data_IF_679988092151
#
_entry.id   IF_679988092151
#
_cell.length_a   1.000
_cell.length_b   1.000
_cell.length_c   1.000
_cell.angle_alpha   90.00
_cell.angle_beta   90.00
_cell.angle_gamma   90.00
#
_symmetry.space_group_name_H-M   'P 1'
#
loop_
_entity.id
_entity.type
_entity.pdbx_description
1 polymer ?
#
# COMPACT_ATOMS: atom_id res chain seq x y z
N UNK A 1 -40.02 23.83 23.44
CA UNK A 1 -39.97 23.59 24.80
C UNK A 1 -38.47 22.93 24.93
N UNK A 2 -37.50 23.37 26.22
CA UNK A 2 -36.43 22.24 26.59
C UNK A 2 -36.70 21.15 26.72
N UNK A 3 -35.80 20.42 25.87
CA UNK A 3 -35.64 19.09 25.79
C UNK A 3 -35.10 17.94 27.18
N UNK A 4 -35.85 17.38 28.12
CA UNK A 4 -35.07 16.94 29.32
C UNK A 4 -35.26 15.52 29.28
N UNK A 5 -33.81 14.95 30.02
CA UNK A 5 -33.55 13.92 30.16
C UNK A 5 -32.83 13.31 31.43
N UNK A 6 -33.63 12.10 31.77
CA UNK A 6 -33.06 11.79 33.29
C UNK A 6 -31.96 11.20 33.07
N UNK A 7 -31.00 11.20 33.77
CA UNK A 7 -29.60 10.45 33.66
C UNK A 7 -29.15 9.61 34.89
N UNK A 8 -30.10 10.05 35.69
CA UNK A 8 -29.84 8.96 37.12
C UNK A 8 -28.56 8.82 37.69
N UNK A 9 -28.32 7.89 38.15
CA UNK A 9 -26.90 8.14 38.81
C UNK A 9 -25.47 7.39 38.17
N UNK A 10 -26.00 7.64 36.62
CA UNK A 10 -24.93 7.25 35.97
C UNK A 10 -23.47 8.62 35.43
N UNK A 11 -22.13 8.08 35.88
CA UNK A 11 -21.77 8.86 35.40
C UNK A 11 -21.29 9.14 33.65
N UNK A 12 -20.49 9.95 33.36
CA UNK A 12 -20.02 10.31 31.84
C UNK A 12 -19.88 9.15 31.39
N UNK A 13 -18.49 7.93 32.40
CA UNK A 13 -17.89 6.31 31.44
C UNK A 13 -18.79 5.57 31.85
N UNK A 14 -20.05 5.89 32.13
CA UNK A 14 -21.00 4.65 32.32
C UNK A 14 -22.07 4.70 31.19
N UNK A 15 -22.00 5.78 30.41
CA UNK A 15 -22.95 5.71 28.70
C UNK A 15 -23.75 7.32 29.29
N UNK A 16 -23.53 7.81 30.06
CA UNK A 16 -24.26 9.41 30.23
C UNK A 16 -23.91 10.39 29.37
N UNK A 17 -22.94 10.27 29.04
CA UNK A 17 -22.27 10.85 27.83
C UNK A 17 -22.97 10.74 26.33
N UNK A 18 -22.76 9.07 26.34
CA UNK A 18 -23.65 9.10 25.03
C UNK A 18 -25.13 9.25 24.95
N UNK A 19 -26.10 9.14 25.86
CA UNK A 19 -27.43 9.95 25.85
C UNK A 19 -27.49 11.26 26.38
N UNK A 20 -26.88 12.25 26.88
CA UNK A 20 -26.53 13.73 26.40
C UNK A 20 -26.28 14.24 24.68
N UNK A 21 -25.93 12.92 24.59
CA UNK A 21 -25.02 13.30 22.98
C UNK A 21 -26.31 12.96 21.81
N UNK A 22 -27.16 12.28 22.46
CA UNK A 22 -28.23 11.77 21.15
C UNK A 22 -29.14 12.70 21.47
N UNK A 23 -29.31 12.85 22.83
CA UNK A 23 -30.72 13.86 22.95
C UNK A 23 -30.34 15.55 22.19
N UNK A 24 -28.84 15.80 22.71
CA UNK A 24 -28.46 17.23 22.01
C UNK A 24 -28.91 17.08 20.58
N UNK A 25 -28.64 16.17 19.84
CA UNK A 25 -28.77 15.70 18.46
C UNK A 25 -30.32 15.68 17.66
N UNK A 26 -31.23 15.91 18.65
CA UNK A 26 -32.64 15.89 18.68
C UNK A 26 -33.16 17.34 18.82
N UNK A 27 -32.56 18.31 19.46
CA UNK A 27 -32.94 19.54 19.47
C UNK A 27 -32.12 20.75 18.55
N UNK A 28 -32.31 21.61 18.16
CA UNK A 28 -31.37 22.70 17.36
C UNK A 28 -30.36 23.54 18.16
N UNK A 29 -29.11 23.50 17.70
CA UNK A 29 -28.19 24.76 18.13
C UNK A 29 -28.79 26.03 18.70
N UNK A 30 -28.06 26.16 19.71
CA UNK A 30 -28.49 27.19 20.67
C UNK A 30 -29.76 26.78 21.30
N UNK A 31 -30.57 25.74 21.81
CA UNK A 31 -31.57 25.08 21.94
C UNK A 31 -30.58 24.64 23.40
N UNK A 32 -31.86 24.75 24.73
CA UNK A 32 -30.45 23.76 25.97
C UNK A 32 -31.67 22.28 26.39
N UNK A 33 -30.59 21.29 26.60
CA UNK A 33 -31.41 20.15 27.06
C UNK A 33 -31.14 20.45 28.63
N UNK A 34 -32.17 19.72 29.45
CA UNK A 34 -32.12 19.64 30.89
C UNK A 34 -31.48 18.18 31.41
N UNK A 35 -30.68 17.84 32.30
CA UNK A 35 -30.32 16.71 32.40
C UNK A 35 -29.93 16.82 33.78
N UNK A 36 -31.13 15.70 34.13
CA UNK A 36 -31.46 15.41 35.84
C UNK A 36 -30.73 14.65 36.35
N UNK A 37 -29.62 14.85 37.38
CA UNK A 37 -28.67 13.38 37.84
C UNK A 37 -28.80 13.82 39.04
N UNK A 38 -28.24 12.35 39.70
CA UNK A 38 -27.89 12.19 41.54
C UNK A 38 -26.69 11.98 41.48
N UNK A 39 -26.17 11.90 40.67
CA UNK A 39 -23.96 11.61 40.12
C UNK A 39 -23.43 12.94 40.46
N UNK A 40 -22.86 12.98 42.39
CA UNK A 40 -21.81 14.25 42.02
C UNK A 40 -20.61 14.30 41.13
N UNK A 41 -20.31 13.85 40.69
CA UNK A 41 -19.79 13.72 39.95
C UNK A 41 -19.44 14.29 38.63
N UNK A 42 -20.45 14.59 38.14
CA UNK A 42 -21.52 15.47 36.73
C UNK A 42 -20.92 16.84 37.18
N UNK A 43 -20.98 17.25 38.36
CA UNK A 43 -20.36 18.64 38.71
C UNK A 43 -19.12 19.65 38.34
N UNK A 44 -18.26 18.55 38.24
CA UNK A 44 -16.93 18.77 37.68
C UNK A 44 -16.21 17.89 36.14
N UNK A 45 -17.16 17.09 35.90
CA UNK A 45 -16.69 16.11 34.73
C UNK A 45 -17.67 16.97 33.44
N UNK A 46 -18.66 17.21 33.72
CA UNK A 46 -19.51 18.01 32.45
C UNK A 46 -19.01 19.34 32.32
N UNK A 47 -18.85 20.04 33.14
CA UNK A 47 -17.80 21.07 32.31
C UNK A 47 -16.77 21.41 31.47
N UNK A 48 -16.04 20.23 31.70
CA UNK A 48 -15.29 20.16 30.63
C UNK A 48 -15.38 19.33 29.38
N UNK A 49 -16.15 17.80 29.64
CA UNK A 49 -16.90 17.67 28.75
C UNK A 49 -17.43 18.61 27.81
N UNK A 50 -18.22 19.49 28.39
CA UNK A 50 -18.94 20.49 27.40
C UNK A 50 -17.99 21.40 26.48
N UNK A 51 -17.28 21.62 27.19
CA UNK A 51 -15.60 22.89 26.79
C UNK A 51 -15.09 22.00 25.41
N UNK A 52 -14.91 20.55 25.75
CA UNK A 52 -13.97 19.85 24.44
C UNK A 52 -15.12 18.79 23.47
N UNK A 53 -16.36 19.22 23.70
CA UNK A 53 -17.47 18.67 22.80
C UNK A 53 -18.21 20.39 22.15
N UNK A 54 -17.84 21.98 22.27
CA UNK A 54 -18.57 22.45 21.91
C UNK A 54 -19.47 22.75 22.01
N UNK A 55 -20.54 22.51 23.27
CA UNK A 55 -21.56 22.39 23.74
C UNK A 55 -21.07 23.55 25.20
N UNK A 56 -21.90 24.28 25.40
CA UNK A 56 -22.24 25.22 26.87
C UNK A 56 -22.94 25.23 27.91
N UNK A 57 -22.30 24.63 29.17
CA UNK A 57 -23.00 24.63 29.92
C UNK A 57 -23.72 25.95 30.67
N UNK A 58 -24.78 26.17 30.53
CA UNK A 58 -25.63 27.55 31.04
C UNK A 58 -25.99 27.43 32.47
N UNK A 59 -25.87 26.27 32.78
CA UNK A 59 -26.85 26.95 34.32
C UNK A 59 -26.22 25.20 35.19
N UNK A 60 -26.08 25.23 36.34
CA UNK A 60 -26.26 24.03 36.97
C UNK A 60 -26.77 24.23 38.42
N UNK A 61 -28.00 23.98 38.44
CA UNK A 61 -29.18 24.15 39.73
C UNK A 61 -29.07 22.80 40.56
N UNK A 62 -29.56 22.97 41.92
CA UNK A 62 -30.08 21.87 42.87
C UNK A 62 -31.72 21.90 42.90
N UNK A 63 -32.25 20.29 42.18
CA UNK A 63 -33.71 19.68 42.13
C UNK A 63 -33.56 18.55 43.19
N UNK A 64 -33.87 19.07 44.36
CA UNK A 64 -33.92 18.32 45.85
C UNK A 64 -32.97 17.47 46.34
N UNK A 65 -32.92 15.98 46.02
CA UNK A 65 -31.67 15.40 45.81
C UNK A 65 -30.44 15.26 44.75
N UNK A 66 -31.21 15.76 43.47
CA UNK A 66 -30.22 15.89 42.23
C UNK A 66 -30.08 17.06 42.12
N UNK A 67 -28.99 17.36 40.96
CA UNK A 67 -28.52 18.56 40.58
C UNK A 67 -29.24 18.74 38.82
N UNK A 68 -29.94 19.45 38.20
CA UNK A 68 -30.49 20.06 36.88
C UNK A 68 -29.56 20.83 35.99
N UNK A 69 -28.88 20.01 35.02
CA UNK A 69 -27.62 20.50 34.43
C UNK A 69 -28.24 21.07 33.10
N UNK A 70 -28.42 22.65 32.84
CA UNK A 70 -28.52 23.39 31.79
C UNK A 70 -27.38 23.21 30.73
N UNK A 71 -27.72 22.38 29.35
CA UNK A 71 -26.62 22.52 28.75
C UNK A 71 -26.81 22.31 27.37
N UNK A 72 -26.54 23.74 26.27
CA UNK A 72 -26.92 24.53 25.59
C UNK A 72 -25.81 23.41 23.93
N UNK A 73 -26.71 23.31 23.24
CA UNK A 73 -26.68 22.49 21.81
C UNK A 73 -25.36 23.73 21.19
N UNK A 74 -24.20 22.94 21.08
CA UNK A 74 -23.07 24.20 20.14
C UNK A 74 -23.39 24.08 18.53
N UNK A 75 -23.01 24.96 17.91
CA UNK A 75 -23.22 25.54 16.05
C UNK A 75 -22.59 23.44 15.79
N UNK A 76 -21.72 22.89 15.78
CA UNK A 76 -21.01 22.10 15.58
C UNK A 76 -21.42 20.58 15.33
N UNK A 77 -23.23 20.40 16.64
CA UNK A 77 -24.14 19.20 16.78
C UNK A 77 -23.23 18.65 17.70
N UNK A 78 -23.52 17.02 17.95
CA UNK A 78 -23.11 16.12 18.31
C UNK A 78 -21.96 15.91 17.80
N UNK A 79 -20.66 15.45 18.67
CA UNK A 79 -19.16 15.01 18.04
C UNK A 79 -19.81 13.65 17.74
N UNK A 80 -20.29 12.77 18.88
CA UNK A 80 -20.54 11.47 17.92
C UNK A 80 -21.36 10.84 17.00
N UNK A 81 -22.13 11.77 16.53
CA UNK A 81 -23.03 11.78 15.45
C UNK A 81 -23.30 13.02 14.29
N UNK A 82 -22.10 13.81 14.11
CA UNK A 82 -22.34 14.71 13.67
C UNK A 82 -23.84 14.78 12.03
N UNK A 83 -23.99 15.69 12.28
CA UNK A 83 -25.56 15.67 11.45
C UNK A 83 -24.71 15.43 9.84
N UNK A 84 -24.20 13.98 9.36
CA UNK A 84 -24.46 14.03 8.18
C UNK A 84 -25.65 13.28 7.40
N UNK A 85 -26.44 13.57 6.51
CA UNK A 85 -27.40 13.60 6.08
C UNK A 85 -26.90 12.50 4.88
N UNK A 86 -25.92 12.75 3.94
CA UNK A 86 -24.98 12.53 3.01
C UNK A 86 -24.97 11.00 2.96
N UNK A 87 -24.94 10.55 4.57
CA UNK A 87 -24.17 9.23 4.63
C UNK A 87 -25.50 7.84 5.09
N UNK A 88 -25.65 7.02 4.26
CA UNK A 88 -26.39 6.10 4.76
C UNK A 88 -26.16 5.77 5.82
N UNK A 89 -27.32 5.27 6.71
CA UNK A 89 -26.87 4.88 8.44
C UNK A 89 -27.19 3.53 8.34
N UNK A 90 -27.07 2.71 7.32
CA UNK A 90 -26.92 1.09 7.17
C UNK A 90 -25.97 1.03 5.54
N UNK A 91 -25.22 0.24 6.30
CA UNK A 91 -24.63 -0.95 5.04
C UNK A 91 -25.95 -1.31 3.95
N UNK A 92 -25.29 -0.98 2.33
CA UNK A 92 -25.97 -1.28 1.56
C UNK A 92 -26.17 -3.22 1.74
N UNK A 93 -27.61 -3.52 1.40
CA UNK A 93 -28.27 -4.76 1.59
C UNK A 93 -27.55 -5.45 0.31
N UNK A 94 -26.47 -6.20 0.22
CA UNK A 94 -25.79 -7.01 -0.17
C UNK A 94 -25.70 -8.38 0.18
N UNK A 95 -25.87 -9.40 -0.91
CA UNK A 95 -25.48 -10.71 -0.31
C UNK A 95 -24.14 -10.90 -1.48
N UNK A 96 -23.55 -11.27 -0.66
CA UNK A 96 -22.15 -11.56 -1.31
C UNK A 96 -21.03 -10.93 -0.55
N UNK A 97 -21.11 -10.27 0.44
CA UNK A 97 -20.01 -9.14 0.92
C UNK A 97 -19.88 -8.10 0.45
N UNK A 98 -19.63 -6.93 0.67
CA UNK A 98 -18.76 -5.47 0.76
C UNK A 98 -17.71 -5.31 0.18
N UNK A 99 -17.06 -4.84 -1.25
CA UNK A 99 -15.81 -4.42 -1.49
C UNK A 99 -15.16 -3.06 -0.31
N UNK A 100 -14.22 -3.51 -0.21
CA UNK A 100 -13.51 -2.19 0.15
C UNK A 100 -13.89 -0.37 -0.37
N UNK A 101 -14.08 -0.76 -1.79
CA UNK A 101 -14.59 0.78 -2.32
C UNK A 101 -15.94 1.12 -1.61
N UNK A 102 -16.91 0.08 -1.03
CA UNK A 102 -18.35 0.48 -0.78
C UNK A 102 -18.31 0.91 0.36
N UNK A 103 -17.13 0.20 1.34
CA UNK A 103 -17.48 0.32 2.68
C UNK A 103 -16.36 2.11 2.93
N UNK A 104 -15.39 2.48 2.82
CA UNK A 104 -14.06 3.18 3.29
C UNK A 104 -14.46 4.61 2.43
N UNK A 105 -14.84 4.18 0.57
CA UNK A 105 -14.67 5.06 -0.43
C UNK A 105 -16.35 5.89 -0.29
N UNK A 106 -17.38 4.68 -0.19
CA UNK A 106 -18.56 4.99 -0.11
C UNK A 106 -19.47 5.50 1.09
N UNK A 107 -18.80 5.02 2.50
CA UNK A 107 -20.10 5.25 3.51
C UNK A 107 -18.56 6.20 4.63
N UNK A 108 -17.54 6.07 4.58
CA UNK A 108 -17.03 6.36 5.44
C UNK A 108 -16.31 8.20 4.64
N UNK A 109 -16.90 8.26 3.65
CA UNK A 109 -16.73 9.74 3.56
C UNK A 109 -15.72 9.87 2.30
N UNK A 110 -15.64 11.27 1.39
CA UNK A 110 -14.78 11.60 0.28
C UNK A 110 -13.69 11.31 1.18
N UNK A 111 -13.04 10.82 -0.20
CA UNK A 111 -11.27 10.20 0.31
C UNK A 111 -10.41 12.25 0.01
N UNK A 112 -10.12 12.87 1.25
CA UNK A 112 -9.65 13.81 0.84
C UNK A 112 -8.82 14.14 -0.07
N UNK A 113 -8.52 15.84 -0.89
CA UNK A 113 -7.65 16.53 -1.68
C UNK A 113 -6.40 16.44 -0.62
N UNK A 114 -6.29 16.64 0.34
CA UNK A 114 -5.52 17.26 1.20
C UNK A 114 -6.03 16.75 2.76
N UNK A 115 -5.16 15.49 3.68
CA UNK A 115 -5.27 15.40 4.75
C UNK A 115 -5.05 15.64 5.84
N UNK A 116 -5.86 16.33 6.87
CA UNK A 116 -5.47 16.90 7.68
C UNK A 116 -4.56 16.70 8.97
N UNK A 117 -3.65 16.83 9.29
CA UNK A 117 -2.55 16.12 10.36
C UNK A 117 -2.77 16.66 11.56
N UNK A 118 -3.91 17.23 11.92
CA UNK A 118 -4.00 16.88 13.28
C UNK A 118 -5.30 15.77 13.62
N UNK A 119 -5.79 15.27 12.34
CA UNK A 119 -6.73 14.19 12.78
C UNK A 119 -5.96 13.13 13.19
N UNK A 120 -5.04 12.50 13.34
CA UNK A 120 -4.05 11.52 13.72
C UNK A 120 -4.55 10.10 13.31
N UNK A 121 -4.82 9.58 13.87
CA UNK A 121 -5.18 7.70 13.63
C UNK A 121 -6.60 7.91 13.44
N UNK A 122 -7.50 9.06 13.99
CA UNK A 122 -9.11 9.06 13.67
C UNK A 122 -9.15 8.51 12.32
N UNK A 123 -10.13 7.46 12.42
CA UNK A 123 -10.61 6.81 10.74
C UNK A 123 -11.45 8.23 10.06
N UNK A 124 -11.16 7.66 8.62
CA UNK A 124 -11.41 8.85 7.70
C UNK A 124 -12.97 9.11 8.15
N UNK A 125 -13.92 10.01 8.57
CA UNK A 125 -15.23 10.17 8.39
C UNK A 125 -15.64 10.29 10.38
N UNK A 126 -14.28 9.67 10.87
CA UNK A 126 -14.57 9.62 12.82
C UNK A 126 -14.82 11.48 12.68
N UNK A 127 -15.44 11.94 14.13
CA UNK A 127 -15.06 13.41 14.49
C UNK A 127 -14.04 13.03 15.61
N UNK A 128 -13.25 14.16 15.45
CA UNK A 128 -11.92 14.40 16.32
C UNK A 128 -12.30 15.26 17.61
N UNK A 129 -11.85 15.26 18.69
CA UNK A 129 -12.16 15.73 20.30
C UNK A 129 -10.57 17.05 19.55
N UNK A 130 -11.37 18.24 20.18
CA UNK A 130 -9.77 19.32 19.99
C UNK A 130 -9.10 18.73 20.60
N UNK A 131 -7.90 18.90 20.33
CA UNK A 131 -6.42 18.95 21.09
C UNK A 131 -5.95 17.57 21.11
N UNK A 132 -6.03 17.17 19.80
CA UNK A 132 -4.76 16.18 19.25
C UNK A 132 -3.55 16.15 19.11
N UNK A 133 -2.72 15.60 19.67
CA UNK A 133 -0.98 15.90 19.25
C UNK A 133 -1.28 15.94 17.59
N UNK A 134 0.09 16.88 17.39
CA UNK A 134 0.49 16.61 15.97
C UNK A 134 1.17 15.05 15.72
N UNK A 135 0.79 14.58 14.39
CA UNK A 135 1.42 13.11 13.90
C UNK A 135 2.46 13.50 13.02
N UNK A 136 3.28 12.56 12.77
CA UNK A 136 4.64 13.63 12.13
C UNK A 136 4.29 12.54 10.67
N UNK A 137 3.25 12.78 10.04
CA UNK A 137 2.41 12.37 8.50
C UNK A 137 3.42 13.32 7.92
N UNK A 138 4.01 13.12 6.91
CA UNK A 138 4.14 13.50 5.32
C UNK A 138 3.70 13.69 4.05
N UNK A 139 2.90 12.51 3.89
CA UNK A 139 2.48 12.21 2.89
C UNK A 139 0.77 12.75 2.76
N UNK A 140 0.97 13.60 2.85
CA UNK A 140 -0.32 14.51 2.86
C UNK A 140 -1.61 14.63 1.96
N UNK A 141 -1.12 14.93 0.29
CA UNK A 141 -2.03 14.81 -0.60
C UNK A 141 -2.39 13.62 -1.59
N UNK A 142 -3.64 13.70 -1.73
CA UNK A 142 -4.18 12.90 -2.54
C UNK A 142 -3.46 12.29 -4.12
N UNK A 143 -3.10 13.88 -4.65
CA UNK A 143 -2.68 13.33 -5.94
C UNK A 143 -0.90 12.96 -6.02
N UNK A 144 -0.72 12.72 -5.07
CA UNK A 144 0.57 12.06 -4.75
C UNK A 144 0.72 10.51 -3.95
N UNK A 145 -0.47 10.41 -3.62
CA UNK A 145 -0.80 8.99 -3.53
C UNK A 145 -1.68 7.83 -4.00
N UNK A 146 -2.92 8.24 -4.45
CA UNK A 146 -3.82 7.81 -4.56
C UNK A 146 -3.63 7.47 -6.23
N UNK A 147 -4.20 5.85 -6.02
CA UNK A 147 -4.67 4.93 -7.36
C UNK A 147 -6.10 4.74 -7.05
N UNK A 148 -6.48 4.58 -8.61
CA UNK A 148 -8.42 4.42 -8.47
C UNK A 148 -8.68 3.39 -7.97
N UNK A 149 -7.68 2.17 -8.64
CA UNK A 149 -7.83 0.99 -8.61
C UNK A 149 -7.68 0.11 -7.09
N UNK A 150 -6.86 1.09 -5.98
CA UNK A 150 -5.93 0.96 -5.08
C UNK A 150 -7.13 -0.33 -3.81
N UNK A 151 -8.56 0.45 -4.02
CA UNK A 151 -9.73 -0.66 -3.09
C UNK A 151 -9.75 -1.82 -3.87
N UNK A 152 -9.78 -2.13 -5.09
CA UNK A 152 -9.63 -3.19 -5.70
C UNK A 152 -8.63 -4.00 -5.47
N UNK A 153 -7.32 -3.88 -5.76
CA UNK A 153 -6.07 -4.46 -5.65
C UNK A 153 -6.16 -5.03 -4.33
N UNK A 154 -6.46 -4.20 -3.19
CA UNK A 154 -6.65 -4.19 -2.26
C UNK A 154 -7.92 -5.75 -1.30
N UNK A 155 -8.70 -5.71 -2.42
CA UNK A 155 -10.12 -6.71 -2.24
C UNK A 155 -8.90 -8.14 -2.68
N UNK A 156 -8.36 -7.85 -4.32
CA UNK A 156 -7.81 -9.19 -4.75
C UNK A 156 -6.46 -9.54 -4.01
N UNK A 157 -5.90 -8.68 -3.44
CA UNK A 157 -4.61 -9.12 -2.81
C UNK A 157 -5.18 -10.45 -1.92
N UNK A 158 -6.06 -9.56 -0.96
CA UNK A 158 -6.68 -10.27 0.48
C UNK A 158 -7.39 -11.78 0.33
N UNK A 159 -7.74 -11.75 -1.05
CA UNK A 159 -9.00 -13.29 -1.39
C UNK A 159 -8.04 -14.20 -2.13
N UNK A 160 -6.64 -13.41 -2.89
CA UNK A 160 -5.36 -14.07 -3.60
C UNK A 160 -4.75 -14.90 -2.82
N UNK A 161 -4.57 -14.51 -1.59
CA UNK A 161 -3.35 -15.30 -0.85
C UNK A 161 -3.01 -16.77 -1.03
N UNK A 162 -1.58 -17.10 -0.85
CA UNK A 162 -1.14 -18.34 -1.13
C UNK A 162 -0.05 -18.71 -0.03
N UNK A 163 0.32 -19.65 0.69
CA UNK A 163 1.29 -20.29 1.53
C UNK A 163 2.46 -20.97 0.94
N UNK A 164 3.57 -20.01 1.09
CA UNK A 164 4.80 -20.62 0.52
C UNK A 164 5.14 -21.84 0.81
N UNK A 165 4.88 -22.44 2.45
CA UNK A 165 4.81 -23.70 2.65
C UNK A 165 4.02 -25.06 2.54
N UNK A 166 3.00 -24.79 2.21
CA UNK A 166 1.68 -25.70 2.33
C UNK A 166 1.17 -25.63 0.67
N UNK A 167 1.11 -24.82 -0.26
CA UNK A 167 0.53 -24.26 -1.57
C UNK A 167 1.65 -24.76 -2.74
N UNK A 168 2.73 -24.66 -1.92
CA UNK A 168 3.59 -25.34 -2.94
C UNK A 168 4.27 -27.10 -2.94
N UNK A 169 4.29 -27.45 -4.08
CA UNK A 169 4.07 -29.28 -3.75
C UNK A 169 5.71 -29.47 -3.81
N UNK A 170 6.36 -28.77 -2.93
CA UNK A 170 7.98 -29.06 -2.60
C UNK A 170 8.62 -30.68 -2.39
N UNK A 171 7.49 -31.57 -2.47
CA UNK A 171 8.13 -32.96 -2.91
C UNK A 171 8.12 -33.30 -4.18
N UNK A 172 7.61 -32.74 -5.07
CA UNK A 172 7.68 -33.03 -5.96
C UNK A 172 8.51 -32.61 -6.93
N UNK A 173 9.95 -31.52 -6.36
CA UNK A 173 10.75 -31.47 -6.76
C UNK A 173 11.99 -32.60 -7.26
N UNK A 174 12.13 -32.70 -8.63
CA UNK A 174 12.87 -33.82 -9.18
C UNK A 174 14.30 -33.39 -9.03
N UNK A 175 15.42 -34.28 -9.13
CA UNK A 175 16.74 -34.63 -8.99
C UNK A 175 17.12 -33.63 -10.58
N UNK A 176 17.60 -32.51 -10.29
CA UNK A 176 18.51 -31.76 -11.67
C UNK A 176 20.22 -32.09 -11.75
N UNK A 177 20.80 -31.97 -12.57
CA UNK A 177 21.47 -32.05 -12.63
C UNK A 177 22.23 -30.91 -11.89
N UNK A 178 23.48 -31.14 -11.99
CA UNK A 178 24.36 -30.08 -10.38
C UNK A 178 24.18 -28.69 -11.41
N UNK A 179 24.48 -28.38 -12.49
CA UNK A 179 25.03 -27.12 -13.24
C UNK A 179 23.37 -26.51 -13.54
N UNK A 180 22.34 -27.00 -13.61
CA UNK A 180 21.08 -26.68 -14.22
C UNK A 180 20.56 -26.35 -12.44
N UNK A 181 20.71 -27.37 -11.39
CA UNK A 181 20.11 -26.49 -10.21
C UNK A 181 21.07 -25.23 -9.69
N UNK A 182 22.07 -25.08 -9.97
CA UNK A 182 22.57 -23.99 -9.64
C UNK A 182 22.68 -22.94 -10.09
N UNK A 183 21.92 -22.99 -11.89
CA UNK A 183 21.36 -21.46 -12.28
C UNK A 183 20.36 -21.22 -11.71
N UNK A 184 19.54 -22.60 -11.09
CA UNK A 184 18.09 -21.78 -10.41
C UNK A 184 18.47 -21.02 -9.25
N UNK A 185 19.45 -21.81 -8.38
CA UNK A 185 19.56 -21.15 -7.28
C UNK A 185 19.91 -19.89 -7.32
N UNK A 186 20.96 -19.28 -8.58
CA UNK A 186 21.69 -18.61 -9.15
C UNK A 186 20.38 -17.71 -9.29
N UNK A 187 19.04 -17.72 -10.06
CA UNK A 187 18.33 -16.88 -10.56
C UNK A 187 17.25 -16.64 -9.02
N UNK A 188 16.98 -18.48 -8.65
CA UNK A 188 16.36 -17.44 -7.01
C UNK A 188 16.71 -16.82 -6.29
N UNK A 189 18.38 -16.69 -5.60
CA UNK A 189 18.78 -15.99 -5.09
C UNK A 189 18.60 -13.97 -5.59
N UNK A 190 18.88 -14.24 -6.78
CA UNK A 190 18.33 -13.00 -7.40
C UNK A 190 16.96 -12.49 -7.49
N UNK A 191 16.41 -13.04 -7.46
CA UNK A 191 14.52 -13.01 -7.41
C UNK A 191 14.99 -12.55 -5.56
N UNK A 192 14.98 -13.62 -4.62
CA UNK A 192 14.91 -13.14 -2.83
C UNK A 192 15.53 -11.86 -2.70
N UNK A 193 17.15 -11.36 -3.10
CA UNK A 193 16.91 -10.32 -3.25
C UNK A 193 16.52 -8.80 -3.94
N UNK A 194 15.79 -9.13 -4.81
CA UNK A 194 15.07 -8.21 -5.31
C UNK A 194 14.10 -7.41 -4.67
N UNK A 195 13.28 -8.60 -4.07
CA UNK A 195 12.04 -8.37 -3.41
C UNK A 195 12.20 -7.70 -2.05
N UNK A 196 13.25 -7.70 -1.25
CA UNK A 196 13.93 -7.18 -0.67
C UNK A 196 13.70 -5.56 -0.27
N UNK A 197 14.13 -5.18 -1.92
CA UNK A 197 13.89 -3.69 -2.22
C UNK A 197 12.49 -3.30 -2.46
N UNK A 198 11.36 -4.51 -2.84
CA UNK A 198 10.39 -4.11 -3.21
C UNK A 198 9.39 -4.13 -1.52
N UNK A 199 9.85 -5.02 -1.06
CA UNK A 199 9.48 -5.24 0.84
C UNK A 199 9.58 -3.82 1.18
N UNK A 200 11.16 -3.01 1.58
CA UNK A 200 11.42 -1.93 2.09
C UNK A 200 11.17 -0.79 1.57
N UNK A 201 10.71 -0.90 0.26
CA UNK A 201 10.27 0.60 -0.39
C UNK A 201 9.09 0.85 -0.08
N UNK A 202 7.97 0.22 -0.13
CA UNK A 202 6.66 0.55 0.43
C UNK A 202 6.79 0.95 2.00
N UNK A 203 7.10 -0.09 2.61
CA UNK A 203 7.75 -0.53 4.05
C UNK A 203 7.84 1.14 4.99
N UNK A 204 8.82 1.62 4.33
CA UNK A 204 9.36 2.94 4.23
C UNK A 204 8.38 4.38 4.18
N UNK A 205 7.10 4.46 3.50
CA UNK A 205 6.10 5.25 3.25
C UNK A 205 5.18 4.53 3.87
N UNK A 206 4.80 3.71 4.52
CA UNK A 206 3.47 2.99 5.39
C UNK A 206 3.25 4.50 6.43
N UNK A 207 4.30 4.55 7.32
CA UNK A 207 4.42 4.94 8.81
C UNK A 207 3.92 6.86 7.67
N UNK A 208 4.35 7.60 6.75
CA UNK A 208 4.35 8.67 6.57
C UNK A 208 3.11 8.97 6.06
N UNK A 209 2.14 8.03 5.77
CA UNK A 209 1.07 8.29 4.69
C UNK A 209 -0.12 8.30 5.72
N UNK A 210 -0.99 9.47 5.81
CA UNK A 210 -1.42 9.85 6.81
C UNK A 210 -3.25 8.99 6.16
N UNK A 211 -3.34 8.64 8.02
CA UNK A 211 -4.60 7.29 7.79
C UNK A 211 -5.58 7.74 6.85
N UNK A 212 -6.51 8.90 6.62
CA UNK A 212 -7.39 8.94 5.64
C UNK A 212 -7.18 8.97 4.43
N UNK A 213 -5.84 8.24 4.00
CA UNK A 213 -5.89 7.60 2.69
C UNK A 213 -5.79 5.90 3.01
N UNK A 214 -6.88 5.34 3.78
CA UNK A 214 -6.73 3.97 4.26
C UNK A 214 -6.38 2.80 3.45
N UNK A 215 -7.30 3.29 1.76
CA UNK A 215 -7.12 2.21 0.64
C UNK A 215 -5.81 1.97 0.43
N UNK A 216 -4.56 2.82 0.64
CA UNK A 216 -3.57 2.87 0.41
C UNK A 216 -2.61 2.14 1.35
N UNK A 217 -2.89 2.45 2.08
CA UNK A 217 -1.70 2.00 3.53
C UNK A 217 -2.46 0.64 3.50
N UNK A 218 -3.59 -0.07 3.31
CA UNK A 218 -3.36 -1.32 3.02
C UNK A 218 -3.26 -2.03 2.27
N UNK A 219 -3.50 -1.21 0.93
CA UNK A 219 -2.47 -1.58 0.03
C UNK A 219 -1.41 -1.99 -0.09
N UNK A 220 -0.12 -0.91 0.30
CA UNK A 220 1.16 -1.21 0.62
C UNK A 220 0.96 -2.08 1.38
N UNK A 221 0.55 -2.62 2.44
CA UNK A 221 1.05 -3.52 3.51
C UNK A 221 0.11 -4.64 2.83
N UNK A 222 -0.99 -5.01 2.36
CA UNK A 222 -0.35 -6.62 1.32
C UNK A 222 0.57 -6.63 0.47
N UNK A 223 0.77 -5.64 -0.42
CA UNK A 223 2.35 -5.54 -0.94
C UNK A 223 3.53 -5.93 -0.07
N UNK A 224 3.68 -5.82 1.05
CA UNK A 224 4.81 -6.21 1.91
C UNK A 224 5.14 -7.49 2.65
N UNK A 225 3.41 -7.78 2.68
CA UNK A 225 3.05 -9.56 3.19
C UNK A 225 3.56 -10.25 1.79
N UNK A 226 3.12 -9.97 0.70
CA UNK A 226 3.49 -10.55 -1.27
C UNK A 226 4.86 -10.91 -1.18
N UNK A 227 5.59 -9.74 -0.94
CA UNK A 227 6.90 -9.80 -1.01
C UNK A 227 7.94 -10.61 0.27
N UNK A 228 7.21 -10.52 1.26
CA UNK A 228 7.96 -11.28 2.43
C UNK A 228 7.61 -13.05 2.13
N UNK A 229 6.25 -13.22 1.41
CA UNK A 229 5.90 -14.59 1.15
C UNK A 229 6.97 -14.80 -0.12
N UNK A 230 7.12 -14.45 -1.40
CA UNK A 230 8.19 -14.45 -2.22
C UNK A 230 10.01 -14.40 -1.73
N UNK A 231 10.36 -13.87 -1.06
CA UNK A 231 11.45 -13.92 -0.63
C UNK A 231 11.67 -15.55 0.14
N UNK A 232 10.35 -15.84 1.21
CA UNK A 232 10.64 -16.96 1.32
C UNK A 232 10.37 -18.11 0.37
N UNK A 233 9.94 -17.80 -0.26
CA UNK A 233 9.76 -19.29 -1.25
C UNK A 233 10.89 -19.10 -2.24
N UNK A 234 11.06 -18.06 -2.91
CA UNK A 234 12.85 -18.15 -3.79
C UNK A 234 13.62 -18.90 -3.24
N UNK A 235 14.02 -18.35 -1.34
CA UNK A 235 14.57 -18.85 -0.86
C UNK A 235 14.77 -20.11 -0.67
N UNK A 236 13.77 -20.45 -0.30
CA UNK A 236 13.41 -22.41 -0.64
C UNK A 236 13.84 -22.84 -1.57
N UNK A 237 13.31 -22.47 -2.86
CA UNK A 237 13.58 -22.64 -3.59
C UNK A 237 14.99 -22.94 -3.87
N UNK A 238 15.94 -22.27 -4.10
CA UNK A 238 17.43 -22.06 -3.95
C UNK A 238 18.07 -23.07 -2.93
N UNK A 239 17.39 -23.37 -2.22
CA UNK A 239 18.19 -23.91 -0.88
C UNK A 239 17.73 -25.43 -1.27
N UNK A 240 16.70 -25.79 -2.07
CA UNK A 240 16.14 -26.88 -2.28
C UNK A 240 17.31 -28.45 -3.11
N UNK A 241 17.14 -29.22 -2.78
CA UNK A 241 18.39 -30.27 -3.70
C UNK A 241 19.55 -30.05 -2.99
N UNK A 242 19.39 -29.99 -1.58
CA UNK A 242 20.70 -29.47 -0.99
C UNK A 242 22.26 -28.18 -2.18
N UNK A 243 20.97 -27.24 -2.60
CA UNK A 243 21.48 -26.14 -3.48
C UNK A 243 21.74 -25.18 -1.97
N UNK A 244 22.59 -24.30 -2.53
CA UNK A 244 23.45 -23.04 -1.76
C UNK A 244 22.52 -21.72 -2.82
N UNK A 245 22.33 -20.74 -1.76
CA UNK A 245 22.36 -19.35 -2.40
C UNK A 245 24.07 -18.69 -3.48
N UNK A 246 23.03 -18.68 -4.27
CA UNK A 246 23.94 -17.83 -5.52
C UNK A 246 24.46 -16.99 -5.28
N UNK A 247 25.52 -16.10 -5.76
CA UNK A 247 26.35 -14.50 -5.62
C UNK A 247 25.18 -13.56 -5.68
N UNK A 248 24.96 -13.03 -5.05
CA UNK A 248 25.07 -11.17 -4.76
C UNK A 248 25.87 -10.66 -5.15
N UNK A 249 25.12 -9.57 -6.42
CA UNK A 249 26.41 -9.05 -6.86
C UNK A 249 26.27 -7.49 -6.52
N UNK A 250 27.66 -6.94 -6.33
CA UNK A 250 27.73 -5.56 -5.73
C UNK A 250 26.77 -4.50 -6.98
N UNK A 251 26.78 -4.50 -7.94
CA UNK A 251 25.65 -3.89 -8.96
C UNK A 251 24.34 -4.07 -8.30
N UNK A 252 24.15 -5.08 -8.21
CA UNK A 252 22.62 -5.32 -8.26
C UNK A 252 22.32 -4.66 -6.70
N UNK A 253 23.08 -4.80 -5.88
CA UNK A 253 23.02 -4.40 -4.33
C UNK A 253 23.17 -2.65 -4.30
N UNK A 254 23.96 -1.92 -5.11
CA UNK A 254 24.11 -0.54 -5.67
C UNK A 254 22.44 -0.21 -6.26
N UNK A 255 22.21 -0.89 -7.05
CA UNK A 255 20.79 -0.85 -8.29
C UNK A 255 19.51 -0.61 -7.08
N UNK A 256 19.34 -2.16 -6.04
CA UNK A 256 18.53 -1.95 -5.17
C UNK A 256 18.62 -0.79 -4.13
N UNK A 257 19.83 -0.84 -3.48
CA UNK A 257 19.83 0.85 -2.42
C UNK A 257 19.42 1.82 -3.06
N UNK A 258 19.95 2.12 -4.56
CA UNK A 258 19.35 3.51 -4.97
C UNK A 258 17.57 3.42 -5.23
N UNK A 259 16.57 2.62 -5.00
CA UNK A 259 15.42 2.74 -5.07
C UNK A 259 14.95 2.81 -3.44
N UNK A 260 15.93 2.12 -2.12
CA UNK A 260 15.77 2.31 -0.77
C UNK A 260 16.09 3.86 -0.63
N UNK A 261 16.91 4.91 -1.72
CA UNK A 261 17.02 5.92 -0.93
C UNK A 261 16.16 6.72 -1.42
N UNK A 262 15.06 6.58 -1.98
CA UNK A 262 14.56 7.53 -3.05
C UNK A 262 13.21 7.83 -1.66
N UNK A 263 13.25 9.50 -1.60
CA UNK A 263 12.42 10.02 -0.76
C UNK A 263 11.02 10.61 -0.67
N UNK A 264 10.97 10.67 -2.43
CA UNK A 264 9.61 10.90 -2.37
C UNK A 264 8.73 9.63 -3.09
N UNK A 265 7.33 9.42 -2.64
CA UNK A 265 6.63 8.39 -2.75
C UNK A 265 6.56 8.50 -3.92
N UNK A 266 6.23 9.19 -4.85
CA UNK A 266 5.65 9.29 -6.45
C UNK A 266 6.99 8.79 -7.17
N UNK A 267 7.97 9.25 -6.82
CA UNK A 267 9.53 8.68 -7.78
C UNK A 267 9.68 7.22 -7.31
N UNK A 268 9.78 7.30 -5.71
CA UNK A 268 10.01 5.49 -5.75
C UNK A 268 9.20 4.49 -6.35
N UNK A 269 7.50 4.74 -6.28
CA UNK A 269 6.64 3.86 -6.87
C UNK A 269 6.77 3.62 -8.00
N UNK A 270 6.87 4.61 -9.09
CA UNK A 270 7.24 4.83 -10.53
C UNK A 270 8.84 4.27 -10.99
N UNK A 271 9.87 4.28 -9.89
CA UNK A 271 11.16 3.39 -10.58
C UNK A 271 10.67 2.08 -9.89
N UNK A 272 10.22 1.86 -8.90
CA UNK A 272 10.15 0.31 -8.39
C UNK A 272 8.66 -0.12 -9.08
N UNK A 273 7.65 0.03 -9.26
CA UNK A 273 6.43 -0.55 -9.98
C UNK A 273 6.00 -0.71 -10.82
N UNK A 274 6.57 0.57 -11.84
CA UNK A 274 6.29 1.05 -13.31
C UNK A 274 7.79 0.44 -13.54
N UNK A 275 8.06 0.69 -13.68
CA UNK A 275 9.77 0.43 -14.45
C UNK A 275 10.15 -0.94 -13.83
N UNK A 276 10.70 -0.89 -12.16
CA UNK A 276 11.13 -2.42 -12.03
C UNK A 276 10.19 -3.72 -12.15
N UNK A 277 9.56 -3.50 -11.08
CA UNK A 277 8.28 -5.05 -11.15
C UNK A 277 8.07 -4.75 -12.38
N UNK A 278 7.27 -3.90 -13.11
CA UNK A 278 7.09 -3.84 -15.08
C UNK A 278 8.08 -4.87 -15.61
N UNK A 279 9.19 -4.49 -15.42
CA UNK A 279 9.89 -5.24 -16.15
C UNK A 279 10.08 -6.78 -15.58
N UNK A 280 10.32 -6.93 -14.13
CA UNK A 280 10.38 -8.04 -13.96
C UNK A 280 8.88 -8.98 -13.99
N UNK A 281 8.37 -9.03 -14.32
CA UNK A 281 6.74 -9.40 -15.24
C UNK A 281 7.15 -10.06 -16.51
N UNK A 282 8.44 -9.56 -17.29
CA UNK A 282 8.49 -10.15 -18.45
C UNK A 282 9.62 -11.08 -18.15
N UNK A 283 10.70 -11.09 -16.71
CA UNK A 283 11.66 -11.69 -16.39
C UNK A 283 10.99 -13.39 -15.64
N UNK A 284 9.95 -12.85 -15.25
CA UNK A 284 9.51 -13.95 -14.17
C UNK A 284 8.50 -15.15 -14.94
N UNK A 285 7.73 -14.17 -16.32
CA UNK A 285 7.33 -14.97 -17.35
C UNK A 285 8.85 -15.64 -18.31
N UNK A 286 9.87 -15.09 -18.37
CA UNK A 286 10.69 -15.96 -19.03
C UNK A 286 11.69 -17.25 -17.81
N UNK A 287 11.44 -17.05 -16.60
CA UNK A 287 11.72 -18.16 -15.82
C UNK A 287 10.43 -19.17 -15.39
N UNK A 288 9.47 -19.01 -15.46
CA UNK A 288 8.08 -19.67 -15.74
C UNK A 288 8.32 -20.76 -17.24
N UNK A 289 8.40 -19.99 -18.27
CA UNK A 289 8.64 -20.96 -19.48
C UNK A 289 10.24 -21.96 -19.87
N UNK A 290 10.68 -21.63 -19.17
CA UNK A 290 12.63 -22.21 -19.32
C UNK A 290 12.46 -22.74 -17.42
N UNK A 291 11.55 -22.63 -16.77
CA UNK A 291 11.90 -23.54 -15.29
C UNK A 291 12.16 -25.11 -15.93
N UNK A 292 13.44 -25.84 -15.10
CA UNK A 292 13.37 -26.76 -14.95
C UNK A 292 12.43 -27.69 -15.16
N UNK A 293 11.39 -27.47 -13.65
CA UNK A 293 10.75 -28.49 -13.01
C UNK A 293 9.60 -27.72 -12.42
N UNK A 294 8.31 -28.19 -13.00
CA UNK A 294 7.21 -27.74 -11.73
C UNK A 294 6.88 -27.14 -10.88
N UNK A 295 7.60 -27.52 -10.03
CA UNK A 295 7.48 -26.74 -8.99
C UNK A 295 8.13 -25.30 -8.97
N UNK A 296 9.42 -25.12 -9.98
CA UNK A 296 10.30 -24.09 -9.36
C UNK A 296 9.10 -22.92 -10.87
N UNK A 297 8.20 -23.57 -11.67
CA UNK A 297 7.38 -22.85 -12.44
C UNK A 297 6.15 -22.39 -12.13
N UNK A 298 5.63 -23.19 -10.76
CA UNK A 298 4.58 -22.79 -10.04
C UNK A 298 4.82 -21.66 -8.91
N UNK A 299 5.79 -21.36 -7.85
CA UNK A 299 6.66 -21.14 -7.27
C UNK A 299 6.74 -19.24 -8.52
N UNK A 300 7.00 -19.28 -9.43
CA UNK A 300 7.35 -17.98 -10.01
C UNK A 300 6.12 -17.39 -10.42
N UNK A 301 5.49 -18.62 -11.12
CA UNK A 301 3.73 -18.43 -11.65
C UNK A 301 3.06 -17.35 -10.77
N UNK A 302 3.08 -17.76 -9.36
CA UNK A 302 2.45 -17.12 -8.20
C UNK A 302 3.39 -15.83 -7.87
N UNK A 303 3.96 -15.45 -7.87
CA UNK A 303 4.74 -14.31 -7.25
C UNK A 303 4.70 -13.50 -8.83
N UNK A 304 4.18 -14.03 -9.67
CA UNK A 304 4.37 -13.11 -11.22
C UNK A 304 2.73 -12.47 -10.80
N UNK A 305 1.67 -13.49 -10.53
CA UNK A 305 0.52 -13.12 -10.38
C UNK A 305 0.22 -11.37 -9.36
N UNK A 306 1.09 -12.07 -8.17
CA UNK A 306 1.17 -11.24 -7.55
C UNK A 306 1.68 -9.67 -7.69
N UNK A 307 2.94 -9.69 -8.30
CA UNK A 307 2.95 -8.74 -9.23
C UNK A 307 2.69 -7.40 -9.83
N UNK A 308 1.60 -8.48 -10.92
CA UNK A 308 1.05 -7.96 -11.54
C UNK A 308 0.20 -6.74 -11.13
N UNK A 309 -0.67 -6.73 -9.30
CA UNK A 309 -1.11 -5.85 -8.63
C UNK A 309 -0.23 -5.13 -8.12
N UNK A 310 1.02 -5.22 -8.52
CA UNK A 310 2.07 -3.93 -7.66
C UNK A 310 2.18 -2.88 -8.80
N UNK A 311 2.64 -3.61 -10.01
CA UNK A 311 2.59 -2.61 -11.28
C UNK A 311 1.34 -2.06 -11.53
N UNK A 312 0.27 -2.73 -11.28
CA UNK A 312 -1.43 -2.27 -11.64
C UNK A 312 -1.19 -0.66 -10.48
N UNK A 313 -0.88 -0.87 -9.41
CA UNK A 313 -1.23 -0.10 -8.50
C UNK A 313 -0.22 1.52 -9.45
N UNK A 314 0.94 0.89 -9.18
CA UNK A 314 2.24 1.45 -9.52
C UNK A 314 1.99 2.37 -11.08
N UNK A 315 1.45 1.72 -11.82
CA UNK A 315 0.36 2.35 -13.14
C UNK A 315 -0.31 3.39 -13.29
N UNK A 316 -1.25 3.46 -11.71
CA UNK A 316 -2.40 4.00 -12.09
C UNK A 316 -2.55 5.02 -11.20
N UNK A 317 -1.49 4.83 -10.06
CA UNK A 317 -0.52 6.12 -9.23
C UNK A 317 0.33 7.12 -10.22
N UNK A 318 1.13 6.44 -11.28
CA UNK A 318 1.52 7.29 -11.61
C UNK A 318 1.06 8.38 -13.22
N UNK A 319 -0.37 7.47 -12.84
CA UNK A 319 -1.30 8.33 -14.30
C UNK A 319 -2.21 9.27 -13.80
N UNK A 320 -2.33 9.42 -12.72
CA UNK A 320 -2.78 10.35 -11.75
C UNK A 320 -2.12 11.82 -11.45
N UNK A 321 -0.65 11.05 -10.61
CA UNK A 321 -0.18 11.90 -10.47
C UNK A 321 0.59 12.93 -11.94
N UNK A 322 0.81 12.22 -12.71
CA UNK A 322 0.89 12.94 -14.48
C UNK A 322 -0.11 13.49 -14.42
N UNK A 323 -1.43 13.28 -14.06
CA UNK A 323 -2.75 14.08 -14.83
C UNK A 323 -2.97 15.30 -14.05
N UNK A 324 -2.07 15.77 -12.78
CA UNK A 324 -2.64 16.85 -11.99
C UNK A 324 -1.75 18.08 -12.41
N UNK A 325 -0.35 17.80 -12.93
CA UNK A 325 0.38 18.75 -13.05
C UNK A 325 1.32 18.29 -14.49
N UNK A 326 1.51 19.13 -15.59
CA UNK A 326 2.28 18.93 -16.58
C UNK A 326 3.72 18.97 -16.32
N UNK A 327 4.44 19.42 -15.25
CA UNK A 327 5.77 19.37 -15.46
C UNK A 327 6.02 18.10 -14.70
N UNK A 328 5.18 17.45 -14.19
CA UNK A 328 5.33 16.40 -13.03
C UNK A 328 6.40 15.27 -13.75
N UNK A 329 6.08 15.21 -15.49
CA UNK A 329 6.56 14.30 -16.50
C UNK A 329 7.94 14.47 -15.91
N UNK A 330 8.71 15.75 -16.19
CA UNK A 330 10.01 15.97 -15.71
C UNK A 330 10.64 15.74 -14.62
N UNK A 331 9.73 15.39 -13.73
CA UNK A 331 10.45 15.11 -12.11
C UNK A 331 10.46 13.58 -12.12
N UNK A 332 9.68 12.47 -12.83
CA UNK A 332 9.88 11.36 -13.23
C UNK A 332 10.90 11.05 -13.75
N UNK A 333 11.56 11.70 -15.00
CA UNK A 333 12.22 11.70 -16.21
C UNK A 333 13.36 11.58 -14.98
N UNK A 334 13.60 12.82 -14.58
CA UNK A 334 14.67 13.35 -13.63
C UNK A 334 15.29 12.20 -12.81
N UNK A 335 14.33 11.34 -11.67
CA UNK A 335 14.64 10.77 -11.18
C UNK A 335 15.15 9.51 -11.70
N UNK A 336 14.52 9.18 -13.19
CA UNK A 336 15.51 7.62 -13.91
C UNK A 336 17.49 8.66 -14.08
N UNK A 337 16.89 9.47 -14.65
CA UNK A 337 17.92 10.34 -15.12
C UNK A 337 19.75 10.11 -14.23
N UNK A 338 18.85 10.72 -12.89
CA UNK A 338 19.82 10.44 -10.97
C UNK A 338 20.20 9.09 -10.82
N UNK A 339 19.58 7.97 -11.25
CA UNK A 339 19.70 6.47 -10.80
C UNK A 339 20.62 6.61 -12.00
N UNK A 340 20.07 6.49 -13.37
CA UNK A 340 21.00 5.91 -14.20
C UNK A 340 22.60 6.70 -13.92
N UNK A 341 22.50 7.92 -13.81
CA UNK A 341 24.21 8.38 -13.55
C UNK A 341 24.89 7.77 -12.14
N UNK A 342 23.88 7.66 -10.91
CA UNK A 342 24.37 7.03 -9.91
C UNK A 342 25.33 5.45 -10.36
N UNK A 343 24.68 4.73 -11.44
CA UNK A 343 24.74 3.29 -11.56
C UNK A 343 25.81 3.27 -12.44
N UNK A 344 25.97 4.07 -13.38
CA UNK A 344 26.96 4.75 -14.36
C UNK A 344 28.68 4.71 -13.95
N UNK A 345 28.67 4.86 -12.57
CA UNK A 345 29.88 4.52 -12.03
C UNK A 345 30.33 3.58 -11.51
N UNK A 346 29.53 2.67 -11.83
CA UNK A 346 29.90 1.03 -11.64
C UNK A 346 29.65 0.89 -12.83
N UNK A 347 30.83 -0.44 -12.99
CA UNK A 347 31.20 -1.03 -14.13
C UNK A 347 30.54 -2.52 -13.98
N UNK A 348 29.73 -3.21 -15.24
CA UNK A 348 29.44 -4.12 -15.07
C UNK A 348 27.64 -4.93 -14.97
N UNK A 349 27.15 -5.45 -16.14
CA UNK A 349 26.13 -6.43 -15.88
C UNK A 349 26.71 -7.54 -14.99
N UNK A 350 24.86 -8.32 -14.31
CA UNK A 350 25.20 -9.19 -13.21
C UNK A 350 25.61 -10.45 -14.24
N UNK A 351 26.64 -10.75 -15.08
CA UNK A 351 26.80 -12.18 -15.66
C UNK A 351 26.61 -12.96 -15.10
N UNK A 352 26.56 -13.46 -13.55
CA UNK A 352 26.25 -15.09 -12.88
C UNK A 352 25.10 -15.01 -13.45
N UNK A 353 24.08 -14.07 -13.35
CA UNK A 353 22.42 -14.16 -13.58
C UNK A 353 21.82 -14.48 -15.18
N UNK A 354 22.75 -13.54 -15.72
CA UNK A 354 22.61 -13.74 -17.32
C UNK A 354 22.85 -15.00 -17.49
N UNK A 355 24.23 -15.85 -16.93
CA UNK A 355 24.73 -17.06 -17.45
C UNK A 355 24.10 -18.10 -17.33
N UNK A 356 23.06 -17.80 -16.04
CA UNK A 356 21.91 -18.80 -15.33
C UNK A 356 20.78 -18.76 -15.98
N UNK A 357 20.40 -17.73 -16.81
CA UNK A 357 19.40 -17.34 -17.60
C UNK A 357 19.53 -18.09 -18.56
N UNK A 358 20.65 -18.44 -19.35
CA UNK A 358 21.32 -18.78 -20.52
C UNK A 358 21.25 -20.38 -20.70
N UNK A 359 21.28 -20.64 -19.04
CA UNK A 359 21.86 -22.08 -18.91
C UNK A 359 20.35 -22.88 -19.03
N UNK A 360 19.08 -22.10 -18.14
CA UNK A 360 18.08 -22.54 -17.82
C UNK A 360 17.19 -22.80 -19.34
N UNK A 361 17.57 -21.44 -20.44
CA UNK A 361 16.58 -21.63 -21.37
C UNK A 361 17.33 -22.19 -22.44
N UNK A 362 18.83 -22.82 -22.54
CA UNK A 362 18.90 -23.83 -23.34
C UNK A 362 18.88 -25.83 -22.46
N UNK A 363 18.35 -25.46 -21.75
CA UNK A 363 18.20 -27.03 -20.67
C UNK A 363 19.50 -27.57 -20.63
N UNK A 364 20.62 -26.47 -20.07
CA UNK A 364 22.01 -27.21 -19.69
C UNK A 364 23.16 -26.61 -20.52
N UNK A 365 24.37 -27.23 -19.98
CA UNK A 365 25.55 -26.21 -20.54
C UNK A 365 26.62 -27.35 -21.74
N UNK A 366 25.78 -27.97 -22.43
CA UNK A 366 25.93 -28.20 -23.82
C UNK A 366 26.33 -27.09 -24.76
N UNK A 367 28.08 -26.85 -25.20
CA UNK A 367 28.19 -25.95 -26.49
C UNK A 367 26.81 -25.68 -27.44
N UNK A 368 26.43 -27.15 -27.81
CA UNK A 368 25.16 -26.76 -29.26
C UNK A 368 24.16 -26.22 -28.59
N UNK A 369 23.59 -26.07 -27.45
CA UNK A 369 22.34 -25.44 -26.94
C UNK A 369 22.64 -24.01 -26.15
N UNK A 370 24.00 -23.70 -26.03
CA UNK A 370 24.03 -22.48 -25.46
C UNK A 370 23.64 -21.38 -26.33
N UNK A 371 23.68 -21.78 -27.48
CA UNK A 371 23.17 -20.75 -28.66
C UNK A 371 21.46 -20.07 -28.17
N UNK A 372 21.23 -20.84 -28.65
CA UNK A 372 19.47 -20.75 -28.43
C UNK A 372 19.29 -20.17 -26.89
N UNK A 373 19.78 -20.50 -25.75
CA UNK A 373 19.53 -19.77 -24.78
C UNK A 373 19.87 -18.31 -24.58
N UNK A 374 21.19 -18.47 -25.26
CA UNK A 374 21.50 -16.94 -25.87
C UNK A 374 20.59 -16.18 -26.19
N UNK A 375 20.09 -16.31 -27.34
CA UNK A 375 18.98 -16.28 -28.41
C UNK A 375 17.70 -15.80 -27.19
N UNK A 376 17.23 -16.78 -26.94
CA UNK A 376 16.16 -16.79 -25.56
C UNK A 376 16.34 -15.42 -24.98
N UNK A 377 17.74 -15.19 -24.25
CA UNK A 377 18.12 -14.27 -23.00
C UNK A 377 17.93 -12.58 -24.29
N UNK A 378 18.73 -13.03 -25.20
CA UNK A 378 18.35 -11.50 -25.89
C UNK A 378 16.83 -10.96 -25.86
N UNK A 379 16.34 -11.88 -26.67
CA UNK A 379 14.60 -11.80 -26.91
C UNK A 379 13.92 -11.19 -25.32
N UNK A 380 14.03 -11.90 -24.55
CA UNK A 380 13.76 -11.40 -23.29
C UNK A 380 14.16 -9.93 -23.20
N UNK A 381 15.35 -9.15 -22.98
CA UNK A 381 15.65 -7.97 -23.10
C UNK A 381 15.06 -7.15 -24.44
N UNK A 382 15.27 -7.14 -25.43
CA UNK A 382 14.10 -6.12 -26.26
C UNK A 382 12.47 -6.71 -25.94
N UNK A 383 11.73 -8.07 -25.08
CA UNK A 383 11.24 -7.80 -24.77
C UNK A 383 10.39 -7.19 -23.64
N UNK A 384 11.57 -6.84 -22.54
CA UNK A 384 11.28 -5.76 -21.44
C UNK A 384 11.39 -4.59 -22.00
N UNK A 385 12.43 -3.91 -22.75
CA UNK A 385 12.58 -2.64 -23.41
C UNK A 385 11.16 -2.49 -23.87
N UNK A 386 10.57 -3.74 -24.91
CA UNK A 386 9.53 -2.90 -25.59
C UNK A 386 8.10 -2.61 -24.74
N UNK A 387 7.92 -3.33 -23.50
CA UNK A 387 6.55 -3.40 -22.70
C UNK A 387 7.19 -2.23 -21.88
N UNK A 388 8.42 -1.90 -21.44
CA UNK A 388 8.24 -0.72 -20.50
C UNK A 388 8.10 0.25 -21.70
N UNK A 389 8.48 0.56 -23.02
CA UNK A 389 8.24 1.85 -23.70
C UNK A 389 6.70 1.72 -23.94
N UNK A 390 6.02 0.50 -24.39
CA UNK A 390 4.37 0.25 -24.22
C UNK A 390 3.62 1.44 -22.72
N UNK A 391 4.45 0.81 -21.94
CA UNK A 391 3.75 1.35 -20.58
C UNK A 391 4.00 3.05 -20.35
N UNK A 392 5.10 3.41 -20.16
CA UNK A 392 5.41 4.80 -20.37
C UNK A 392 4.92 5.55 -21.53
N UNK A 393 4.23 4.98 -23.03
CA UNK A 393 3.38 5.92 -23.59
C UNK A 393 1.83 5.46 -23.29
N UNK A 394 1.52 4.47 -22.31
CA UNK A 394 -0.01 4.61 -21.62
C UNK A 394 0.03 5.97 -20.32
N UNK A 395 1.21 5.94 -20.19
CA UNK A 395 1.15 6.56 -18.89
C UNK A 395 1.08 8.51 -19.46
N UNK A 396 1.23 8.88 -21.22
CA UNK A 396 1.18 9.78 -21.73
C UNK A 396 2.62 10.67 -22.19
N UNK A 397 3.98 8.96 -21.84
CA UNK A 397 4.94 9.73 -22.50
C UNK A 397 4.98 9.59 -23.95
N UNK A 398 5.75 10.92 -24.65
CA UNK A 398 5.89 10.63 -25.75
C UNK A 398 6.97 9.74 -26.49
N UNK A 399 6.63 8.60 -27.46
CA UNK A 399 7.33 7.85 -28.38
C UNK A 399 9.24 7.87 -27.86
N UNK A 400 9.89 9.27 -28.12
CA UNK A 400 10.83 9.62 -27.90
C UNK A 400 11.56 9.60 -26.64
N UNK A 401 11.04 10.20 -25.28
CA UNK A 401 11.14 10.18 -23.76
C UNK A 401 10.73 8.78 -23.46
N UNK A 402 9.73 8.33 -23.88
CA UNK A 402 9.59 6.35 -23.16
C UNK A 402 10.89 5.55 -23.77
N UNK A 403 11.59 5.63 -25.29
CA UNK A 403 12.58 5.32 -25.45
C UNK A 403 13.79 5.46 -24.55
N UNK A 404 13.91 6.84 -24.51
CA UNK A 404 15.09 7.27 -23.55
C UNK A 404 14.83 7.03 -22.16
N UNK A 405 14.10 6.76 -21.40
CA UNK A 405 13.59 6.29 -19.89
C UNK A 405 14.00 4.89 -19.95
N UNK A 406 13.59 4.46 -21.10
CA UNK A 406 13.54 3.04 -21.28
C UNK A 406 15.35 2.28 -21.41
N UNK A 407 15.66 3.04 -22.35
CA UNK A 407 17.32 2.90 -22.45
C UNK A 407 18.14 3.12 -21.02
N UNK A 408 17.82 4.07 -20.39
CA UNK A 408 18.30 4.53 -18.89
C UNK A 408 18.07 3.30 -17.74
N UNK A 409 17.11 2.73 -18.01
CA UNK A 409 16.61 1.69 -17.02
C UNK A 409 17.93 0.76 -16.90
N UNK A 410 18.27 0.35 -15.90
CA UNK A 410 19.09 -0.79 -15.39
C UNK A 410 19.31 -1.73 -16.08
N UNK A 411 20.34 -2.49 -16.61
CA UNK A 411 20.04 -3.78 -17.07
C UNK A 411 20.05 -4.89 -16.00
N UNK A 412 19.67 -4.92 -14.74
CA UNK A 412 20.18 -5.89 -13.83
C UNK A 412 18.67 -6.31 -13.47
N UNK A 413 17.66 -5.59 -14.24
CA UNK A 413 15.87 -6.21 -13.79
C UNK A 413 15.06 -5.22 -13.30
N UNK A 414 15.79 -4.52 -12.02
CA UNK A 414 15.48 -3.42 -11.04
C UNK A 414 15.59 -2.47 -11.61
#
# INVERSE_FOLDING_TARGET
MSARYDGGDLGLAEGLMFAIDVHLSDIAPGEILEVSSSNPGLEHELPAWCRGTGHRLVAVEPDGDRTLFHIERGARGSLMFADRPDLPLRAPDRTGGFATADWLTGLAGRVPERADPATGFAPRGATLEPGSPPFPYTELDRDRLWAQNVASLYDQATTQQWDAATDIEWDALPELPSHVERAVAQVMTHLAENEYAALYVPSKFIPRIHPHFTEVVMFLATQVVDEARHIEAFTKRALASGGELGLSAAITQRSLKSLLDQEDFSQASFLLSVLGEGAFLEYLSFIERYAPDPVTADVVRRARADESRHVAFGVEHARLFLASDPDRADVLRRAVEERAEFLSQTSGATPHVEEALVILAAGGTSPGALPDGIRAVRQLHETMHRRRVGRLRQLGFDERVANEISELHTANFM
#
